data_IF_083399584552
#
_entry.id   IF_083399584552
#
_cell.length_a   1.000
_cell.length_b   1.000
_cell.length_c   1.000
_cell.angle_alpha   90.00
_cell.angle_beta   90.00
_cell.angle_gamma   90.00
#
_symmetry.space_group_name_H-M   'P 1'
#
loop_
_entity.id
_entity.type
_entity.pdbx_description
1 polymer ?
#
# COMPACT_ATOMS: atom_id res chain seq x y z
N UNK A 1 23.82 9.96 -9.04
CA UNK A 1 23.88 9.45 -10.02
C UNK A 1 24.91 9.91 -11.60
N UNK A 2 24.06 10.64 -12.12
CA UNK A 2 24.77 12.01 -13.27
C UNK A 2 24.97 12.97 -12.68
N UNK A 3 25.48 13.61 -11.24
CA UNK A 3 25.91 14.29 -10.93
C UNK A 3 27.53 14.21 -10.59
N UNK A 4 28.60 15.33 -11.03
CA UNK A 4 29.96 14.88 -10.27
C UNK A 4 30.10 15.25 -9.05
N UNK A 5 30.24 14.21 -8.29
CA UNK A 5 30.70 14.23 -6.62
C UNK A 5 30.55 13.34 -5.95
N UNK A 6 30.56 12.98 -4.84
CA UNK A 6 30.20 12.06 -3.96
C UNK A 6 28.31 12.05 -3.58
N UNK A 7 27.81 11.10 -3.91
CA UNK A 7 26.20 11.21 -4.11
C UNK A 7 25.99 10.58 -2.35
N UNK A 8 24.56 11.27 -2.03
CA UNK A 8 24.18 10.61 -0.68
C UNK A 8 23.85 8.98 -0.86
N UNK A 9 23.27 7.78 -0.29
CA UNK A 9 22.97 6.72 -0.33
C UNK A 9 21.88 7.15 -0.09
N UNK A 10 20.99 6.56 -0.67
CA UNK A 10 19.48 6.57 -0.25
C UNK A 10 18.54 5.03 -0.89
N UNK A 11 17.25 5.30 0.02
CA UNK A 11 16.49 4.08 0.40
C UNK A 11 14.98 4.48 -0.62
N UNK A 12 14.78 3.56 -1.14
CA UNK A 12 13.75 3.56 -2.23
C UNK A 12 12.61 2.47 -1.45
N UNK A 13 11.46 2.58 -1.22
CA UNK A 13 10.11 2.29 0.03
C UNK A 13 9.45 1.67 -1.58
N UNK A 14 9.01 0.60 -1.86
CA UNK A 14 8.07 0.36 -2.62
C UNK A 14 6.77 0.01 -1.47
N UNK A 15 5.86 0.47 -2.07
CA UNK A 15 4.12 0.54 -0.99
C UNK A 15 3.20 -0.50 -2.10
N UNK A 16 3.16 -0.16 -3.70
CA UNK A 16 2.74 -0.66 -4.23
C UNK A 16 3.98 -0.97 -5.84
N UNK A 17 3.94 -1.86 -6.41
CA UNK A 17 4.37 -1.98 -7.91
C UNK A 17 3.29 -2.30 -9.14
N UNK A 18 2.00 -1.95 -8.97
CA UNK A 18 1.06 -1.48 -9.78
C UNK A 18 1.14 -0.36 -10.52
N UNK A 19 1.60 0.76 -9.65
CA UNK A 19 1.45 1.75 -10.61
C UNK A 19 3.23 2.39 -10.72
N UNK A 20 3.46 1.77 -11.95
CA UNK A 20 5.03 1.47 -12.81
C UNK A 20 5.34 3.14 -13.26
N UNK A 21 4.49 4.39 -12.80
CA UNK A 21 4.82 5.58 -13.28
C UNK A 21 5.37 5.67 -14.66
N UNK A 22 4.77 5.59 -15.39
CA UNK A 22 5.14 5.30 -17.13
C UNK A 22 4.78 6.51 -17.88
N UNK A 23 5.67 6.83 -18.33
CA UNK A 23 5.83 8.44 -18.76
C UNK A 23 6.41 8.04 -20.59
N UNK A 24 5.88 9.02 -21.43
CA UNK A 24 6.22 9.01 -22.30
C UNK A 24 8.10 9.41 -22.39
N UNK A 25 8.83 9.17 -23.57
CA UNK A 25 10.20 9.31 -23.21
C UNK A 25 10.52 10.65 -23.06
N UNK A 26 9.86 11.87 -23.72
CA UNK A 26 9.74 13.45 -23.90
C UNK A 26 9.89 14.14 -22.68
N UNK A 27 9.50 13.02 -21.59
CA UNK A 27 9.34 13.33 -19.89
C UNK A 27 10.66 13.59 -19.52
N UNK A 28 12.02 13.23 -20.20
CA UNK A 28 13.22 13.19 -19.91
C UNK A 28 13.87 14.57 -19.94
N UNK A 29 13.54 15.29 -21.04
CA UNK A 29 13.45 16.94 -21.14
C UNK A 29 12.80 17.46 -19.84
N UNK A 30 11.45 17.48 -19.87
CA UNK A 30 10.94 18.10 -18.66
C UNK A 30 11.78 17.69 -17.43
N UNK A 31 11.94 16.56 -16.85
CA UNK A 31 13.10 16.73 -15.47
C UNK A 31 14.56 16.86 -15.85
N UNK A 32 15.25 17.36 -16.89
CA UNK A 32 16.83 17.18 -16.79
C UNK A 32 17.37 16.17 -16.63
N UNK A 33 16.80 15.11 -16.86
CA UNK A 33 17.91 14.04 -17.25
C UNK A 33 18.59 13.65 -18.03
N UNK A 34 19.68 13.30 -18.57
CA UNK A 34 20.77 13.09 -19.44
C UNK A 34 20.12 11.85 -20.14
N UNK A 35 20.75 12.09 -21.76
CA UNK A 35 20.11 10.84 -22.65
C UNK A 35 20.68 9.37 -22.14
N UNK A 36 21.56 9.69 -21.48
CA UNK A 36 22.50 8.20 -20.74
C UNK A 36 21.90 7.54 -19.63
N UNK A 37 20.44 8.55 -19.40
CA UNK A 37 20.12 7.77 -18.43
C UNK A 37 18.70 7.31 -18.76
N UNK A 38 18.15 6.76 -20.19
CA UNK A 38 17.20 6.79 -21.24
C UNK A 38 18.09 5.13 -21.62
N UNK A 39 18.32 4.13 -21.13
CA UNK A 39 18.20 2.96 -21.08
C UNK A 39 17.61 1.84 -20.70
N UNK A 40 18.13 0.49 -20.64
CA UNK A 40 17.89 -0.87 -19.89
C UNK A 40 18.33 -0.80 -18.63
N UNK A 41 19.57 -0.37 -18.44
CA UNK A 41 20.21 0.09 -17.63
C UNK A 41 20.26 1.57 -16.90
N UNK A 42 18.79 1.74 -16.79
CA UNK A 42 18.34 3.19 -16.32
C UNK A 42 16.84 3.88 -15.87
N UNK A 43 16.53 4.70 -16.74
CA UNK A 43 15.00 4.44 -16.65
C UNK A 43 13.52 4.26 -17.40
N UNK A 44 14.65 3.17 -18.63
CA UNK A 44 13.40 2.92 -19.65
C UNK A 44 12.65 1.51 -19.13
N UNK A 45 11.31 1.25 -20.01
CA UNK A 45 11.01 0.18 -19.74
C UNK A 45 10.00 0.11 -20.83
N UNK A 46 10.11 -1.16 -21.59
CA UNK A 46 9.30 -0.99 -22.88
C UNK A 46 9.15 0.22 -23.62
N UNK A 47 10.17 0.54 -23.90
CA UNK A 47 10.08 2.03 -24.67
C UNK A 47 9.58 3.15 -24.22
N UNK A 48 9.64 3.46 -22.83
CA UNK A 48 8.40 4.24 -21.60
C UNK A 48 9.95 4.43 -20.94
N UNK A 49 9.68 5.57 -20.28
CA UNK A 49 10.25 5.95 -18.95
C UNK A 49 9.31 5.77 -17.93
N UNK A 50 10.05 4.78 -16.92
CA UNK A 50 9.44 4.38 -15.73
C UNK A 50 9.95 4.73 -14.23
N UNK A 51 9.50 5.60 -13.58
CA UNK A 51 10.16 6.24 -12.35
C UNK A 51 10.29 5.55 -11.05
N UNK A 52 8.73 3.85 -11.02
CA UNK A 52 9.27 3.08 -10.36
C UNK A 52 10.51 2.05 -10.53
N UNK A 53 10.86 1.87 -11.87
CA UNK A 53 11.64 0.95 -12.16
C UNK A 53 13.22 1.77 -11.98
N UNK A 54 13.02 3.40 -12.45
CA UNK A 54 14.59 4.42 -11.79
C UNK A 54 14.45 4.39 -10.07
N UNK A 55 13.72 4.23 -9.57
CA UNK A 55 14.09 4.24 -8.02
C UNK A 55 14.37 2.47 -7.58
N UNK A 56 14.20 1.97 -8.17
CA UNK A 56 14.72 0.42 -8.16
C UNK A 56 16.30 0.22 -8.53
N UNK A 57 16.14 1.03 -9.45
CA UNK A 57 17.76 0.37 -10.32
C UNK A 57 18.41 1.59 -10.04
N UNK A 58 18.15 2.83 -9.24
CA UNK A 58 19.32 3.38 -8.56
C UNK A 58 19.23 3.61 -6.83
N UNK A 59 17.99 3.22 -6.08
CA UNK A 59 18.32 3.26 -5.02
C UNK A 59 19.47 2.34 -4.58
N UNK A 60 20.04 2.96 -3.43
CA UNK A 60 21.02 1.96 -2.40
C UNK A 60 20.44 0.45 -1.90
N UNK A 61 19.86 0.94 -1.35
CA UNK A 61 18.72 0.61 -0.71
C UNK A 61 17.19 0.04 -1.25
N UNK A 62 16.78 -0.87 -1.13
CA UNK A 62 15.20 -1.35 -1.26
C UNK A 62 13.97 -1.69 -0.26
N UNK A 63 13.20 -0.78 0.29
CA UNK A 63 12.16 -1.37 1.15
C UNK A 63 10.89 -1.24 0.48
N UNK A 64 10.08 -2.50 1.14
CA UNK A 64 9.12 -2.69 0.54
C UNK A 64 7.95 -3.10 2.12
N UNK A 65 6.41 -2.83 1.74
CA UNK A 65 5.98 -2.97 3.19
C UNK A 65 5.79 -3.70 4.17
N UNK A 66 6.46 -5.29 3.56
CA UNK A 66 6.45 -6.67 4.40
C UNK A 66 7.68 -7.27 3.91
N UNK A 67 7.99 -8.36 4.65
CA UNK A 67 8.94 -9.52 4.31
C UNK A 67 8.62 -9.90 3.02
N UNK A 68 7.07 -10.84 3.51
CA UNK A 68 6.07 -11.37 2.48
C UNK A 68 6.00 -10.51 1.13
N UNK A 69 5.84 -8.93 1.10
CA UNK A 69 5.69 -8.25 -0.15
C UNK A 69 7.33 -8.33 -0.76
N UNK A 70 8.01 -8.25 0.47
CA UNK A 70 9.58 -8.14 -0.11
C UNK A 70 9.81 -9.18 -1.66
N UNK A 71 9.32 -10.61 -0.78
CA UNK A 71 9.10 -11.81 -1.83
C UNK A 71 8.35 -11.93 -2.63
N UNK A 72 7.29 -11.82 -2.37
CA UNK A 72 6.32 -11.60 -3.69
C UNK A 72 6.50 -10.65 -4.83
N UNK A 73 6.95 -9.59 -4.57
CA UNK A 73 7.33 -9.13 -5.84
C UNK A 73 8.66 -8.97 -6.93
N UNK A 74 9.36 -10.45 -6.47
CA UNK A 74 10.44 -11.16 -6.79
C UNK A 74 10.07 -12.16 -7.75
N UNK A 75 8.49 -12.24 -7.83
CA UNK A 75 7.72 -13.30 -8.67
C UNK A 75 7.39 -12.44 -10.08
N UNK A 76 7.36 -13.43 -11.17
CA UNK A 76 6.80 -13.09 -12.29
C UNK A 76 5.26 -12.54 -12.24
N UNK A 77 4.65 -13.43 -11.25
CA UNK A 77 2.80 -13.23 -11.02
C UNK A 77 2.50 -11.59 -10.29
N UNK A 78 3.96 -11.09 -9.69
CA UNK A 78 2.89 -10.15 -8.64
C UNK A 78 4.14 -9.24 -8.75
N UNK A 79 5.59 -9.27 -9.82
CA UNK A 79 6.56 -8.03 -10.08
C UNK A 79 6.36 -7.45 -10.88
N UNK A 80 5.18 -7.27 -11.86
CA UNK A 80 4.49 -6.39 -12.87
C UNK A 80 5.47 -6.07 -13.92
N UNK A 81 6.50 -7.45 -14.13
CA UNK A 81 7.86 -7.25 -15.11
C UNK A 81 9.06 -6.70 -14.82
N UNK A 82 8.78 -6.02 -13.46
CA UNK A 82 10.18 -5.72 -12.24
C UNK A 82 10.87 -7.03 -12.30
N UNK A 83 9.89 -8.04 -11.56
CA UNK A 83 10.77 -9.51 -10.90
C UNK A 83 12.11 -9.16 -11.25
N UNK A 84 12.29 -9.76 -12.85
CA UNK A 84 13.97 -9.63 -13.00
C UNK A 84 14.89 -8.81 -12.57
N UNK A 85 14.37 -7.51 -12.23
CA UNK A 85 15.68 -6.55 -11.73
C UNK A 85 15.32 -6.86 -10.48
N UNK A 86 14.08 -6.63 -9.41
CA UNK A 86 14.09 -7.23 -8.49
C UNK A 86 14.82 -8.55 -7.67
N UNK A 87 14.96 -9.65 -8.87
CA UNK A 87 15.77 -10.57 -8.14
C UNK A 87 17.00 -9.89 -8.65
N UNK A 88 17.55 -9.75 -9.35
CA UNK A 88 18.51 -9.35 -9.61
C UNK A 88 19.47 -8.36 -8.45
N UNK A 89 18.19 -7.35 -7.99
CA UNK A 89 18.70 -6.51 -6.97
C UNK A 89 18.53 -7.02 -5.71
N UNK A 90 18.42 -8.86 -5.65
CA UNK A 90 17.14 -9.08 -3.92
C UNK A 90 18.47 -8.70 -3.18
N UNK A 91 19.34 -8.53 -2.92
CA UNK A 91 20.31 -8.23 -1.41
C UNK A 91 20.27 -7.06 -1.40
N UNK A 92 19.93 -6.03 -2.19
CA UNK A 92 19.46 -4.38 -1.61
C UNK A 92 17.92 -4.41 -1.12
N UNK A 93 17.14 -5.81 -1.43
CA UNK A 93 15.65 -5.37 -0.96
C UNK A 93 15.46 -6.12 0.41
N UNK A 94 14.49 -4.75 0.88
CA UNK A 94 14.47 -5.73 2.75
C UNK A 94 12.69 -5.50 2.64
N UNK A 95 12.25 -6.58 3.56
CA UNK A 95 10.68 -5.99 4.12
C UNK A 95 11.07 -5.53 5.46
N UNK A 96 9.88 -4.77 5.15
CA UNK A 96 10.11 -3.63 6.79
C UNK A 96 8.29 -3.69 7.26
N UNK A 97 8.28 -4.17 8.32
CA UNK A 97 6.99 -4.47 8.40
C UNK A 97 6.58 -3.10 9.11
N UNK A 98 5.39 -2.16 8.25
CA UNK A 98 4.63 -1.23 9.03
C UNK A 98 4.01 -1.15 10.92
N UNK A 99 4.06 -0.51 11.36
CA UNK A 99 3.91 -0.08 12.58
C UNK A 99 2.66 0.93 12.54
N UNK A 100 2.16 0.44 13.69
CA UNK A 100 0.75 1.88 13.86
C UNK A 100 1.38 2.75 15.50
N UNK A 101 0.80 3.53 15.70
CA UNK A 101 1.02 4.39 16.81
C UNK A 101 0.37 4.10 18.27
N UNK A 102 0.73 2.98 19.14
CA UNK A 102 0.27 2.27 19.90
C UNK A 102 -0.07 3.19 21.22
N UNK A 103 -0.10 4.23 21.08
CA UNK A 103 -0.91 5.80 21.92
C UNK A 103 -1.68 5.80 21.61
N UNK A 104 -1.45 6.44 20.23
CA UNK A 104 -2.88 6.55 19.34
C UNK A 104 -3.81 5.59 19.56
N UNK A 105 -3.79 4.30 18.76
CA UNK A 105 -4.71 3.13 18.59
C UNK A 105 -4.90 2.24 19.62
N UNK A 106 -5.09 2.61 20.94
CA UNK A 106 -5.13 1.62 22.20
C UNK A 106 -6.33 1.68 22.66
N UNK A 107 -6.63 1.26 22.56
CA UNK A 107 -8.36 0.61 22.80
C UNK A 107 -8.90 0.42 24.68
N UNK A 108 -7.35 0.54 25.17
CA UNK A 108 -7.64 0.40 27.07
C UNK A 108 -7.57 2.30 27.39
N UNK A 109 -7.30 3.43 26.23
CA UNK A 109 -7.34 5.17 26.74
C UNK A 109 -8.07 5.28 25.79
N UNK A 110 -8.32 4.97 24.36
CA UNK A 110 -8.89 5.27 23.49
C UNK A 110 -10.01 5.84 23.45
N UNK A 111 -10.14 7.63 23.67
CA UNK A 111 -11.50 8.27 23.85
C UNK A 111 -12.58 8.30 22.79
N UNK A 112 -12.21 8.01 21.61
CA UNK A 112 -12.98 7.68 20.54
C UNK A 112 -14.01 6.52 20.62
N UNK A 113 -13.72 5.51 21.67
CA UNK A 113 -14.61 4.28 21.87
C UNK A 113 -16.01 4.66 23.26
N UNK A 114 -16.92 3.79 23.32
CA UNK A 114 -17.43 4.24 24.34
C UNK A 114 -17.10 3.52 25.58
N UNK A 115 -16.20 2.28 25.47
CA UNK A 115 -16.49 1.40 26.34
C UNK A 115 -14.65 0.73 26.31
N UNK A 116 -13.83 1.18 27.19
CA UNK A 116 -12.14 0.63 26.97
C UNK A 116 -11.96 -0.46 27.13
N UNK A 117 -11.11 -1.23 26.66
CA UNK A 117 -11.06 -2.57 26.69
C UNK A 117 -9.59 -2.59 26.65
N UNK A 118 -8.82 -4.20 26.97
CA UNK A 118 -7.25 -4.75 27.02
C UNK A 118 -7.21 -6.28 26.48
N UNK A 119 -6.21 -6.75 25.97
CA UNK A 119 -5.99 -8.29 26.01
C UNK A 119 -6.44 -8.76 27.44
N UNK A 120 -6.19 -8.20 28.44
CA UNK A 120 -7.08 -8.72 30.02
C UNK A 120 -8.46 -8.83 30.04
N UNK A 121 -8.98 -7.57 29.78
CA UNK A 121 -10.62 -7.67 29.79
C UNK A 121 -11.21 -7.10 28.35
N UNK A 122 -11.46 -8.28 27.98
CA UNK A 122 -12.08 -8.25 26.50
C UNK A 122 -13.77 -7.54 26.44
N UNK A 123 -14.43 -7.54 27.33
CA UNK A 123 -15.65 -7.18 27.56
C UNK A 123 -15.99 -5.63 26.94
N UNK A 124 -15.78 -4.75 27.28
CA UNK A 124 -15.68 -3.70 26.51
C UNK A 124 -15.66 -3.76 24.77
N UNK A 125 -14.94 -4.53 24.38
CA UNK A 125 -14.94 -5.01 22.52
C UNK A 125 -16.74 -5.10 22.63
N UNK A 126 -17.24 -5.97 23.09
CA UNK A 126 -18.61 -6.40 22.31
C UNK A 126 -19.58 -5.42 22.81
N UNK A 127 -19.34 -4.28 23.81
CA UNK A 127 -19.85 -3.33 24.04
C UNK A 127 -19.94 -2.57 22.88
N UNK A 128 -19.00 -1.95 22.54
CA UNK A 128 -18.29 -1.37 21.12
C UNK A 128 -18.99 -1.97 19.83
N UNK A 129 -19.27 -2.43 20.00
CA UNK A 129 -20.27 -3.67 18.80
C UNK A 129 -21.55 -3.33 18.89
N UNK A 130 -21.82 -3.15 20.05
CA UNK A 130 -23.41 -2.74 19.99
C UNK A 130 -23.38 -1.62 19.67
N UNK A 131 -22.50 -0.31 20.38
CA UNK A 131 -22.68 0.95 20.02
C UNK A 131 -22.17 1.25 18.95
N UNK A 132 -21.29 0.58 18.13
CA UNK A 132 -21.11 0.62 16.39
C UNK A 132 -22.22 0.25 15.55
N UNK A 133 -22.78 -0.60 16.03
CA UNK A 133 -24.29 -0.99 15.18
C UNK A 133 -25.32 -0.19 15.41
N UNK A 134 -25.31 0.58 16.54
CA UNK A 134 -26.25 1.93 16.22
C UNK A 134 -26.49 2.90 16.02
N UNK A 135 -24.68 3.02 15.68
CA UNK A 135 -24.46 4.25 14.98
C UNK A 135 -24.70 3.92 13.28
N UNK A 136 -24.40 2.45 13.01
CA UNK A 136 -24.95 2.08 11.37
C UNK A 136 -26.23 2.67 11.30
N UNK A 137 -26.92 1.90 12.22
CA UNK A 137 -28.46 2.08 12.08
C UNK A 137 -29.22 3.73 12.22
N UNK A 138 -28.08 4.56 12.84
CA UNK A 138 -28.29 5.76 12.62
C UNK A 138 -28.05 6.82 11.46
N UNK A 139 -27.31 6.13 10.79
CA UNK A 139 -26.65 6.33 9.24
C UNK A 139 -27.45 5.79 8.52
N UNK A 140 -28.42 5.14 8.10
CA UNK A 140 -29.51 4.35 7.59
C UNK A 140 -28.70 3.19 6.79
N UNK A 141 -27.47 2.83 7.53
CA UNK A 141 -27.20 1.56 7.55
C UNK A 141 -28.14 0.07 7.91
N UNK A 142 -27.98 -1.13 7.29
CA UNK A 142 -28.96 -2.49 7.91
C UNK A 142 -28.47 -3.02 8.60
N UNK A 143 -29.07 -3.23 9.89
CA UNK A 143 -28.75 -3.69 11.09
C UNK A 143 -28.10 -5.29 10.67
N UNK A 144 -27.06 -5.37 11.45
CA UNK A 144 -26.13 -6.63 10.63
C UNK A 144 -27.14 -7.74 11.55
N UNK A 145 -27.51 -8.55 11.20
CA UNK A 145 -28.51 -9.50 12.10
C UNK A 145 -27.87 -10.82 12.85
N UNK A 146 -26.60 -11.07 12.40
CA UNK A 146 -25.86 -12.13 12.67
C UNK A 146 -24.72 -12.22 13.44
N UNK A 147 -25.35 -12.72 14.86
CA UNK A 147 -24.40 -12.85 16.19
C UNK A 147 -23.04 -13.46 15.69
N UNK A 148 -22.68 -13.43 14.94
CA UNK A 148 -21.28 -13.45 13.81
C UNK A 148 -20.64 -12.15 13.55
N UNK A 149 -19.39 -12.27 13.69
CA UNK A 149 -18.70 -11.11 13.53
C UNK A 149 -18.96 -10.18 12.49
N UNK A 150 -19.20 -8.83 12.91
CA UNK A 150 -19.60 -7.34 12.08
C UNK A 150 -18.31 -7.15 10.95
N UNK A 151 -18.16 -7.73 9.86
CA UNK A 151 -17.46 -7.36 8.82
C UNK A 151 -17.15 -5.77 8.35
N UNK A 152 -16.52 -4.96 9.03
CA UNK A 152 -16.40 -3.74 8.19
C UNK A 152 -15.08 -3.97 7.40
N UNK A 153 -15.28 -3.12 6.20
CA UNK A 153 -14.09 -2.50 5.53
C UNK A 153 -14.19 -1.18 5.73
N UNK A 154 -12.91 -0.35 5.97
CA UNK A 154 -12.86 1.29 5.92
C UNK A 154 -11.50 1.12 5.14
N UNK A 155 -11.73 2.01 4.14
CA UNK A 155 -10.45 2.10 3.09
C UNK A 155 -11.02 2.66 1.95
N UNK A 156 -10.07 3.33 1.19
CA UNK A 156 -10.41 3.97 0.02
C UNK A 156 -11.46 3.64 -1.13
N UNK A 157 -12.44 3.84 -1.49
CA UNK A 157 -13.47 3.52 -2.56
C UNK A 157 -12.47 3.18 -3.78
N UNK A 158 -12.05 2.03 -3.90
CA UNK A 158 -10.92 1.12 -5.37
C UNK A 158 -11.72 -0.22 -5.63
N UNK A 159 -11.87 -0.87 -6.94
CA UNK A 159 -11.95 -1.63 -7.69
C UNK A 159 -10.99 -2.60 -7.06
N UNK A 160 -10.07 -2.33 -6.09
CA UNK A 160 -9.55 -3.63 -5.30
C UNK A 160 -9.39 -3.80 -3.48
N UNK A 161 -9.96 -2.24 -3.09
CA UNK A 161 -10.19 -2.29 -1.72
C UNK A 161 -11.48 -3.31 -1.60
N UNK A 162 -12.10 -4.41 -2.28
CA UNK A 162 -12.99 -4.70 -1.68
C UNK A 162 -14.73 -4.18 -1.83
N UNK A 163 -14.43 -3.11 -1.60
CA UNK A 163 -15.05 -1.82 -0.65
C UNK A 163 -16.05 -1.67 -1.69
N UNK A 164 -16.91 -2.17 -2.87
CA UNK A 164 -17.55 -2.15 -3.65
C UNK A 164 -19.06 -2.46 -3.59
N UNK A 165 -19.35 -3.60 -2.83
CA UNK A 165 -20.54 -4.53 -2.35
C UNK A 165 -21.53 -4.62 -1.38
N UNK A 166 -21.82 -3.03 -1.72
CA UNK A 166 -23.02 -2.32 -1.39
C UNK A 166 -24.11 -1.78 -2.06
N UNK A 167 -23.74 -1.70 -3.25
CA UNK A 167 -25.11 -1.03 -3.50
C UNK A 167 -26.18 -2.02 -4.04
N UNK A 168 -27.51 -1.48 -3.76
CA UNK A 168 -28.37 -2.54 -3.88
C UNK A 168 -28.84 -2.62 -5.38
N UNK A 169 -28.74 -3.71 -5.77
CA UNK A 169 -29.22 -4.48 -6.91
C UNK A 169 -30.87 -3.34 -7.61
N UNK A 170 -30.87 -2.89 -8.39
CA UNK A 170 -32.15 -2.08 -8.39
C UNK A 170 -32.78 -2.74 -10.15
N UNK A 171 -33.57 -4.34 -9.21
CA UNK A 171 -34.47 -4.56 -10.46
C UNK A 171 -34.96 -3.86 -11.25
N UNK A 172 -34.67 -3.36 -12.49
CA UNK A 172 -35.80 -2.84 -13.50
C UNK A 172 -36.85 -3.96 -13.85
N UNK A 173 -38.05 -2.79 -13.68
CA UNK A 173 -39.56 -3.73 -13.95
C UNK A 173 -39.61 -3.47 -16.01
#
# INVERSE_FOLDING_TARGET
HFWPGSRAKTVFTIHNLQYLGMFPPWVMEQIDLPGEAYGMDGVEFHGQVSFLKAGIFYGDAITAVSPTYAHEIMSPALGNGLDGLLRHRGHAVHGILNGIDDEVWNPATDPLIEHPYSTADMSGKASNKVALQRIDVAEGHRPDRRRRGTPGTIGRPDRRSGNRRTAPARHAA
#
